data_IF_199868513955
#
_entry.id   IF_199868513955
#
_cell.length_a   1.000
_cell.length_b   1.000
_cell.length_c   1.000
_cell.angle_alpha   90.00
_cell.angle_beta   90.00
_cell.angle_gamma   90.00
#
_symmetry.space_group_name_H-M   'P 1'
#
loop_
_entity.id
_entity.type
_entity.pdbx_description
1 polymer ?
#
# COMPACT_ATOMS: atom_id res chain seq x y z
N UNK A 1 -26.05 38.59 15.34
CA UNK A 1 -26.61 38.78 16.65
C UNK A 1 -25.46 37.96 17.79
N UNK A 2 -24.52 38.14 18.08
CA UNK A 2 -23.50 37.85 19.30
C UNK A 2 -23.93 37.36 20.27
N UNK A 3 -23.52 35.92 20.73
CA UNK A 3 -23.01 35.57 22.11
C UNK A 3 -22.15 34.18 22.22
N UNK A 4 -20.75 34.04 22.54
CA UNK A 4 -19.97 33.71 23.48
C UNK A 4 -20.27 32.47 23.86
N UNK A 5 -19.57 31.51 24.34
CA UNK A 5 -19.68 30.56 25.15
C UNK A 5 -18.19 30.33 25.61
N UNK A 6 -18.27 30.39 27.15
CA UNK A 6 -16.73 30.28 27.90
C UNK A 6 -16.14 29.01 27.87
N UNK A 7 -14.65 29.03 28.27
CA UNK A 7 -14.15 28.31 29.05
C UNK A 7 -14.52 27.74 30.23
N UNK A 8 -13.67 26.67 30.55
CA UNK A 8 -13.68 26.26 32.30
C UNK A 8 -12.55 25.32 32.09
N UNK A 9 -11.24 25.48 32.69
CA UNK A 9 -9.80 25.39 33.05
C UNK A 9 -10.36 24.81 34.86
N UNK A 10 -9.99 23.86 35.00
CA UNK A 10 -10.04 23.56 36.89
C UNK A 10 -8.74 23.13 37.01
N UNK A 11 -8.28 24.36 37.44
CA UNK A 11 -6.68 23.20 38.52
C UNK A 11 -6.91 23.69 40.21
N UNK A 12 -6.24 22.47 40.77
CA UNK A 12 -6.11 23.24 42.24
C UNK A 12 -5.65 22.24 43.10
N UNK A 13 -4.18 22.39 43.05
CA UNK A 13 -3.68 21.67 44.03
C UNK A 13 -3.83 22.08 45.55
N UNK A 14 -3.82 21.30 46.49
CA UNK A 14 -3.09 22.23 47.50
C UNK A 14 -2.51 20.64 48.87
N UNK A 15 -1.27 21.29 49.40
CA UNK A 15 -0.56 20.43 50.31
C UNK A 15 -0.64 20.71 51.86
N UNK A 16 -0.25 19.31 53.05
CA UNK A 16 0.36 20.18 54.26
C UNK A 16 -0.32 18.79 55.07
N UNK A 17 0.77 18.17 55.85
CA UNK A 17 0.10 16.76 56.53
C UNK A 17 0.81 17.98 57.91
N UNK A 18 0.30 16.88 59.16
CA UNK A 18 1.19 17.22 60.43
C UNK A 18 0.64 15.48 61.13
N UNK A 19 1.75 15.64 62.20
CA UNK A 19 1.77 14.49 62.63
C UNK A 19 1.11 14.31 64.44
N UNK A 20 0.50 13.55 65.02
CA UNK A 20 0.53 12.96 66.37
C UNK A 20 0.51 11.56 66.61
N UNK A 21 1.46 10.60 67.75
CA UNK A 21 1.44 9.95 67.76
C UNK A 21 1.35 8.96 69.29
N UNK A 22 0.30 8.04 69.55
CA UNK A 22 0.92 7.44 71.29
C UNK A 22 1.06 5.68 70.66
N UNK A 23 1.88 4.92 70.92
CA UNK A 23 2.66 4.87 72.46
C UNK A 23 2.23 3.45 72.63
N UNK A 24 2.51 2.13 73.27
CA UNK A 24 4.02 1.75 73.81
C UNK A 24 4.06 0.36 74.20
N UNK A 25 4.76 -0.73 73.87
CA UNK A 25 5.59 -1.34 74.82
C UNK A 25 6.95 -2.43 74.38
N UNK A 26 7.50 -2.50 75.54
CA UNK A 26 8.77 -3.12 75.35
C UNK A 26 8.97 -5.00 75.21
N UNK A 27 9.85 -5.68 74.42
CA UNK A 27 11.13 -6.39 74.85
C UNK A 27 10.84 -7.17 74.35
N UNK A 28 11.73 -8.81 73.72
CA UNK A 28 13.17 -8.38 73.91
C UNK A 28 13.89 -8.65 71.99
N UNK A 29 15.38 -8.48 72.33
CA UNK A 29 16.54 -9.03 70.82
C UNK A 29 16.13 -9.89 70.98
N UNK A 30 15.82 -10.70 69.50
CA UNK A 30 16.46 -12.34 69.68
C UNK A 30 17.25 -12.30 68.02
N UNK A 31 18.09 -12.39 67.81
CA UNK A 31 19.11 -12.54 66.45
C UNK A 31 17.92 -13.66 65.80
N UNK A 32 18.06 -13.04 64.45
CA UNK A 32 17.62 -13.84 63.13
C UNK A 32 18.67 -13.75 61.94
N UNK A 33 19.14 -14.90 61.67
CA UNK A 33 20.33 -15.09 60.71
C UNK A 33 19.97 -14.98 60.12
N UNK A 34 20.27 -14.04 58.88
CA UNK A 34 20.34 -13.97 57.63
C UNK A 34 20.45 -15.24 56.69
N UNK A 35 19.36 -15.63 56.17
CA UNK A 35 19.38 -16.81 54.97
C UNK A 35 19.66 -16.18 54.17
N UNK A 36 21.19 -16.18 53.52
CA UNK A 36 21.36 -15.71 51.86
C UNK A 36 20.56 -16.51 51.22
N UNK A 37 19.63 -15.74 50.10
CA UNK A 37 19.70 -16.83 48.79
C UNK A 37 20.77 -16.96 47.98
N UNK A 38 20.69 -18.10 47.37
CA UNK A 38 22.17 -18.50 47.08
C UNK A 38 22.11 -17.14 45.79
N UNK A 39 22.74 -16.51 45.13
CA UNK A 39 22.87 -15.70 44.04
C UNK A 39 23.07 -16.77 42.67
N UNK A 40 22.07 -16.75 41.89
CA UNK A 40 21.60 -17.81 40.75
C UNK A 40 22.86 -16.83 40.02
N UNK A 41 23.85 -17.72 39.07
CA UNK A 41 24.41 -17.50 37.92
C UNK A 41 23.98 -16.34 37.37
N UNK A 42 24.46 -15.33 37.49
CA UNK A 42 24.07 -14.14 36.13
C UNK A 42 23.90 -14.73 34.83
N UNK A 43 22.68 -15.05 34.20
CA UNK A 43 23.21 -15.54 32.96
C UNK A 43 23.56 -14.66 31.90
N UNK A 44 24.65 -14.87 31.58
CA UNK A 44 25.22 -14.25 30.85
C UNK A 44 24.32 -14.07 29.30
N UNK A 45 23.90 -13.18 29.01
CA UNK A 45 23.10 -12.08 28.28
C UNK A 45 23.93 -12.48 26.88
N UNK A 46 22.64 -13.35 26.18
CA UNK A 46 22.82 -13.25 24.92
C UNK A 46 22.45 -11.58 24.11
N UNK A 47 22.86 -11.06 23.16
CA UNK A 47 23.02 -9.94 22.96
C UNK A 47 21.57 -10.09 22.25
N UNK A 48 20.61 -8.98 22.87
CA UNK A 48 19.64 -8.64 22.56
C UNK A 48 19.36 -8.99 21.12
N UNK A 49 18.80 -9.57 20.58
CA UNK A 49 18.46 -9.72 19.00
C UNK A 49 18.10 -8.14 18.53
N UNK A 50 18.50 -7.56 17.85
CA UNK A 50 18.09 -5.70 17.49
C UNK A 50 16.74 -6.28 16.63
N UNK A 51 15.92 -5.48 17.22
CA UNK A 51 14.41 -5.62 16.67
C UNK A 51 14.69 -5.49 14.80
N UNK A 52 13.74 -6.34 14.27
CA UNK A 52 14.22 -5.98 12.71
C UNK A 52 13.21 -5.41 12.28
N UNK A 53 14.46 -4.74 11.24
CA UNK A 53 13.43 -3.72 10.22
C UNK A 53 11.90 -4.41 9.30
N UNK A 54 11.28 -3.82 8.86
CA UNK A 54 9.63 -3.99 8.39
C UNK A 54 9.25 -3.25 7.31
N UNK A 55 9.72 -3.60 6.15
CA UNK A 55 9.45 -3.54 5.01
C UNK A 55 8.03 -3.58 4.62
N UNK A 56 6.59 -3.12 4.02
CA UNK A 56 5.87 -3.73 3.26
C UNK A 56 5.27 -2.71 2.26
N UNK A 57 5.47 -4.04 1.07
CA UNK A 57 5.24 -3.00 -0.61
C UNK A 57 4.11 -3.59 -0.49
N UNK A 58 3.36 -2.71 -1.23
CA UNK A 58 2.27 -2.75 -1.68
C UNK A 58 1.32 -2.21 -2.84
N UNK A 59 0.90 -3.39 -3.88
CA UNK A 59 0.57 -2.92 -5.41
C UNK A 59 -1.10 -2.37 -5.03
N UNK A 60 -1.06 -2.15 -6.17
CA UNK A 60 -2.69 -1.43 -6.20
C UNK A 60 -3.15 -1.69 -7.59
N UNK A 61 -4.17 -2.83 -7.37
CA UNK A 61 -5.29 -3.73 -8.28
C UNK A 61 -3.87 -4.44 -8.75
N UNK A 62 -3.03 -5.25 -8.55
CA UNK A 62 -2.27 -6.48 -9.00
C UNK A 62 -3.10 -7.62 -8.99
N UNK A 63 -3.32 -8.30 -9.89
CA UNK A 63 -4.14 -9.49 -10.07
C UNK A 63 -3.40 -10.60 -9.62
N UNK A 64 -3.99 -11.94 -8.99
CA UNK A 64 -3.44 -12.73 -8.05
C UNK A 64 -2.14 -13.81 -9.02
N UNK A 65 -2.46 -13.65 -10.36
CA UNK A 65 -1.27 -14.41 -11.14
C UNK A 65 -0.34 -13.65 -11.78
N UNK A 66 -0.02 -12.39 -11.76
CA UNK A 66 0.35 -11.41 -12.52
C UNK A 66 2.17 -11.31 -12.40
N UNK A 67 2.32 -11.94 -10.70
CA UNK A 67 3.71 -12.37 -10.69
C UNK A 67 4.58 -13.30 -11.18
N UNK A 68 5.58 -13.68 -11.75
CA UNK A 68 6.38 -15.09 -12.32
C UNK A 68 6.36 -16.01 -11.26
N UNK A 69 6.18 -16.15 -10.35
CA UNK A 69 5.95 -16.82 -9.06
C UNK A 69 4.76 -17.21 -9.00
N UNK A 70 3.72 -16.71 -8.77
CA UNK A 70 2.45 -16.88 -9.49
C UNK A 70 1.60 -17.19 -10.93
N UNK A 71 2.60 -17.28 -11.92
CA UNK A 71 2.57 -18.01 -13.10
C UNK A 71 1.93 -17.29 -14.33
N UNK A 72 2.72 -16.33 -13.93
CA UNK A 72 2.84 -15.06 -14.77
C UNK A 72 3.89 -15.67 -15.89
N UNK A 73 3.77 -14.84 -16.85
CA UNK A 73 4.83 -14.44 -18.13
C UNK A 73 5.05 -13.09 -17.89
N UNK A 74 4.95 -12.36 -17.29
CA UNK A 74 5.78 -11.00 -16.89
C UNK A 74 6.97 -11.42 -15.93
N UNK A 75 8.18 -10.83 -16.59
CA UNK A 75 9.45 -11.02 -15.80
C UNK A 75 9.57 -10.34 -14.37
N UNK A 76 8.86 -11.15 -13.10
CA UNK A 76 9.26 -10.26 -11.89
C UNK A 76 10.40 -10.76 -11.10
N UNK A 77 11.39 -11.01 -11.59
CA UNK A 77 12.80 -11.80 -11.09
C UNK A 77 12.94 -11.45 -9.53
N UNK A 78 13.01 -10.44 -9.06
CA UNK A 78 13.34 -9.78 -7.80
C UNK A 78 12.08 -10.12 -6.69
N UNK A 79 10.81 -9.95 -6.75
CA UNK A 79 10.04 -10.58 -6.50
C UNK A 79 9.49 -12.32 -6.09
N UNK A 80 10.24 -12.85 -7.30
CA UNK A 80 10.27 -14.15 -7.59
C UNK A 80 11.27 -14.83 -6.29
N UNK A 81 12.52 -14.59 -6.51
CA UNK A 81 13.82 -14.47 -5.43
C UNK A 81 12.98 -14.29 -3.83
N UNK A 82 12.75 -13.05 -3.89
CA UNK A 82 11.84 -12.97 -2.36
C UNK A 82 10.58 -14.26 -2.27
N UNK A 83 10.09 -15.13 -3.04
CA UNK A 83 9.14 -15.74 -2.91
C UNK A 83 9.48 -16.95 -2.96
N UNK A 84 10.73 -17.58 -3.83
CA UNK A 84 12.25 -18.05 -3.38
C UNK A 84 12.53 -18.46 -2.39
N UNK A 85 13.08 -17.48 -1.65
CA UNK A 85 13.93 -17.48 -0.20
C UNK A 85 13.03 -17.49 0.78
N UNK A 86 11.58 -16.64 0.43
CA UNK A 86 10.43 -16.84 1.47
C UNK A 86 9.16 -17.37 1.36
N UNK A 87 8.74 -16.90 1.75
CA UNK A 87 6.93 -17.93 1.90
C UNK A 87 5.97 -17.26 1.44
N UNK A 88 5.38 -17.95 -0.08
CA UNK A 88 3.82 -17.62 -0.87
C UNK A 88 2.71 -18.10 -0.05
N UNK A 89 1.97 -16.74 -0.26
CA UNK A 89 0.49 -16.96 0.25
C UNK A 89 -0.49 -16.92 -0.54
N UNK A 90 -1.32 -18.84 -0.79
CA UNK A 90 -1.89 -18.73 -1.81
C UNK A 90 -3.51 -18.63 -1.51
N UNK A 91 -3.72 -18.43 0.23
CA UNK A 91 -4.55 -18.47 0.68
C UNK A 91 -5.02 -16.44 1.84
N UNK A 92 -4.37 -15.89 1.04
CA UNK A 92 -4.69 -14.57 1.70
C UNK A 92 -5.59 -13.61 1.45
N UNK A 93 -6.10 -12.96 2.34
CA UNK A 93 -6.85 -12.41 1.77
C UNK A 93 -7.12 -10.30 2.44
N UNK A 94 -7.37 -9.75 1.50
CA UNK A 94 -7.76 -8.24 1.49
C UNK A 94 -9.25 -7.75 1.42
N UNK A 95 -9.72 -6.83 1.23
CA UNK A 95 -10.87 -6.10 1.39
C UNK A 95 -11.19 -6.03 -0.26
N UNK A 96 -12.44 -5.68 -0.56
CA UNK A 96 -12.89 -5.61 -2.16
C UNK A 96 -12.13 -4.56 -2.83
N UNK A 97 -11.34 -3.20 -2.08
CA UNK A 97 -11.05 -2.17 -2.75
C UNK A 97 -9.79 -1.91 -1.75
N UNK A 98 -9.71 -0.38 -2.71
CA UNK A 98 -8.16 -0.22 -1.82
C UNK A 98 -8.27 0.42 -0.50
N UNK A 99 -8.79 1.64 0.31
CA UNK A 99 -9.12 2.16 0.61
C UNK A 99 -9.84 1.20 2.15
N UNK A 100 -10.78 0.51 2.19
CA UNK A 100 -11.08 -0.60 2.66
C UNK A 100 -9.99 -1.35 3.60
N UNK A 101 -9.21 -1.78 2.52
CA UNK A 101 -7.78 -3.21 2.82
C UNK A 101 -6.91 -1.88 3.53
N UNK A 102 -6.43 -0.82 3.31
CA UNK A 102 -5.34 -0.37 3.73
C UNK A 102 -6.01 0.25 5.24
N UNK A 103 -7.13 1.09 5.41
CA UNK A 103 -7.78 0.75 7.03
C UNK A 103 -7.76 -0.01 8.00
N UNK A 104 -7.65 -1.15 7.16
CA UNK A 104 -7.50 -3.01 7.63
C UNK A 104 -6.18 -3.26 8.09
N UNK A 105 -5.33 -2.74 7.16
CA UNK A 105 -3.63 -2.59 7.33
C UNK A 105 -3.28 -2.27 8.41
N UNK A 106 -3.52 -0.97 8.64
CA UNK A 106 -3.19 -0.06 9.28
C UNK A 106 -4.10 -0.09 11.04
N UNK A 107 -5.16 -0.69 10.83
CA UNK A 107 -5.75 -0.38 12.09
C UNK A 107 -5.75 -2.07 12.86
N UNK A 108 -5.36 -3.45 11.75
CA UNK A 108 -5.28 -4.74 12.76
C UNK A 108 -7.21 -5.17 12.62
N UNK A 109 -7.85 -4.61 12.09
CA UNK A 109 -9.84 -4.66 12.65
C UNK A 109 -9.95 -4.29 11.07
N UNK A 110 -11.68 -4.45 11.22
CA UNK A 110 -12.57 -4.72 9.70
C UNK A 110 -12.77 -2.71 9.72
N UNK A 111 -12.63 -2.53 8.42
CA UNK A 111 -13.03 -1.53 7.41
C UNK A 111 -13.64 -0.04 8.14
N UNK A 112 -15.12 -1.29 8.70
CA UNK A 112 -16.42 -0.74 9.45
C UNK A 112 -16.02 -0.16 10.48
N UNK A 113 -14.56 -0.60 11.28
CA UNK A 113 -14.54 -0.20 12.33
C UNK A 113 -13.62 0.92 12.35
N UNK A 114 -12.48 0.68 11.35
CA UNK A 114 -11.57 1.59 11.45
C UNK A 114 -12.06 3.29 10.01
N UNK A 115 -13.30 3.05 9.82
CA UNK A 115 -13.64 4.51 9.23
C UNK A 115 -14.10 4.22 7.67
N UNK A 116 -13.13 3.21 7.19
CA UNK A 116 -14.10 3.32 5.81
C UNK A 116 -14.58 1.88 5.34
N UNK A 117 -15.75 1.86 6.08
CA UNK A 117 -17.01 0.72 5.90
C UNK A 117 -17.31 0.88 4.33
N UNK A 118 -17.15 1.84 3.68
CA UNK A 118 -17.16 2.62 1.93
C UNK A 118 -15.76 3.47 1.41
N UNK A 119 -15.29 3.28 0.62
CA UNK A 119 -14.81 4.48 -0.04
C UNK A 119 -15.28 5.89 0.29
N UNK A 120 -14.32 6.83 0.27
CA UNK A 120 -14.41 8.33 0.46
C UNK A 120 -15.53 8.73 -0.60
N UNK A 121 -14.91 8.54 -2.15
CA UNK A 121 -15.79 8.37 -2.99
C UNK A 121 -17.20 7.79 -3.19
N UNK A 122 -17.22 7.19 -2.87
CA UNK A 122 -18.75 5.65 -2.29
C UNK A 122 -19.62 6.25 -1.83
N UNK A 123 -19.36 7.05 -0.67
CA UNK A 123 -20.12 7.64 0.43
C UNK A 123 -21.64 8.06 -0.24
N UNK A 124 -22.62 7.73 0.81
CA UNK A 124 -23.61 8.35 0.08
C UNK A 124 -24.65 9.05 1.35
N UNK A 125 -25.66 9.81 1.21
CA UNK A 125 -26.35 10.45 2.17
C UNK A 125 -26.42 9.48 3.64
N UNK A 126 -27.08 8.42 3.35
CA UNK A 126 -27.75 7.61 4.03
C UNK A 126 -25.98 6.95 5.17
N UNK A 127 -24.86 7.16 4.54
CA UNK A 127 -23.78 6.57 5.59
C UNK A 127 -23.32 8.22 6.38
N UNK A 128 -23.42 9.09 6.15
CA UNK A 128 -23.16 10.43 6.72
C UNK A 128 -23.26 11.00 8.55
N UNK A 129 -22.60 10.95 9.09
CA UNK A 129 -22.31 10.74 10.78
C UNK A 129 -22.81 9.10 10.86
N UNK A 130 -22.40 8.52 10.16
CA UNK A 130 -22.47 6.75 11.01
C UNK A 130 -21.29 6.58 11.56
N UNK A 131 -21.15 5.05 12.46
CA UNK A 131 -19.57 4.87 12.95
C UNK A 131 -19.25 4.02 12.16
N UNK A 132 -17.90 4.26 11.50
CA UNK A 132 -17.42 3.00 10.36
C UNK A 132 -17.33 3.95 9.37
N UNK A 133 -18.02 5.07 8.74
CA UNK A 133 -18.26 5.92 7.53
C UNK A 133 -17.73 7.28 7.46
N UNK A 134 -16.82 7.58 8.26
CA UNK A 134 -16.13 8.76 8.23
C UNK A 134 -15.06 8.95 7.06
N UNK A 135 -14.57 8.03 6.14
CA UNK A 135 -14.28 8.30 4.83
C UNK A 135 -12.77 8.41 4.92
N UNK A 136 -12.26 8.33 6.16
CA UNK A 136 -10.79 8.01 6.83
C UNK A 136 -10.68 7.22 7.92
N UNK A 137 -9.16 7.18 7.64
CA UNK A 137 -8.92 6.18 8.93
C UNK A 137 -9.15 7.20 9.84
N UNK A 138 -9.79 6.38 11.00
CA UNK A 138 -10.63 7.31 11.73
C UNK A 138 -9.70 7.00 13.34
N UNK A 139 -9.87 8.30 14.67
CA UNK A 139 -9.49 8.07 15.93
C UNK A 139 -9.74 7.12 16.90
N UNK A 140 -10.70 6.14 16.16
CA UNK A 140 -11.22 5.19 17.21
C UNK A 140 -10.34 3.45 17.20
N UNK A 141 -8.96 4.24 16.52
CA UNK A 141 -8.31 2.59 15.76
C UNK A 141 -6.68 3.26 16.27
N UNK A 142 -6.14 2.98 16.70
CA UNK A 142 -4.70 3.03 16.83
C UNK A 142 -4.02 2.63 15.50
N UNK A 143 -2.99 3.88 15.51
CA UNK A 143 -2.16 3.17 13.95
C UNK A 143 -1.23 2.33 13.73
N UNK A 144 -0.74 0.99 13.10
CA UNK A 144 0.22 0.62 13.25
C UNK A 144 1.54 1.36 13.12
N UNK A 145 1.66 2.49 12.15
CA UNK A 145 2.72 3.51 12.14
C UNK A 145 2.63 4.46 13.75
N UNK A 146 1.99 4.27 14.51
CA UNK A 146 1.04 5.46 15.62
C UNK A 146 2.45 4.36 17.18
N UNK A 147 2.12 2.78 16.48
CA UNK A 147 2.63 1.92 17.59
C UNK A 147 4.11 1.75 17.42
N UNK A 148 4.41 1.59 16.13
CA UNK A 148 6.45 1.47 15.76
C UNK A 148 6.42 2.76 16.52
N UNK A 149 6.05 3.75 15.55
CA UNK A 149 6.89 5.27 16.72
C UNK A 149 6.91 4.88 18.15
N UNK A 150 5.62 4.75 18.78
CA UNK A 150 6.34 4.81 19.90
C UNK A 150 7.05 3.68 20.92
N UNK A 151 7.31 2.33 19.89
CA UNK A 151 8.09 1.65 20.12
C UNK A 151 9.44 2.00 19.59
N UNK A 152 9.94 2.78 19.37
CA UNK A 152 11.30 3.43 18.69
C UNK A 152 11.67 3.43 17.06
N UNK A 153 10.87 2.92 16.38
CA UNK A 153 10.70 2.92 14.95
C UNK A 153 10.89 4.15 14.48
N UNK A 154 12.19 4.37 13.19
CA UNK A 154 11.55 5.35 12.49
C UNK A 154 10.76 4.78 11.67
N UNK A 155 9.59 5.50 11.29
CA UNK A 155 8.14 5.33 10.37
C UNK A 155 8.93 6.13 8.95
N UNK A 156 8.51 5.61 8.01
CA UNK A 156 8.28 6.34 6.21
C UNK A 156 7.41 5.43 5.64
N UNK A 157 6.35 6.61 4.76
CA UNK A 157 5.60 6.17 3.64
C UNK A 157 6.18 7.03 2.51
N UNK A 158 6.14 5.81 1.08
CA UNK A 158 5.85 6.68 0.02
C UNK A 158 4.47 5.82 -0.39
N UNK A 159 4.22 6.89 -1.58
CA UNK A 159 2.78 6.33 -2.46
C UNK A 159 1.83 6.53 -2.17
N UNK A 160 1.09 6.04 -1.90
CA UNK A 160 -0.98 5.97 -1.83
C UNK A 160 -0.94 5.77 -0.66
N UNK A 161 -1.81 6.79 -0.13
CA UNK A 161 -2.24 7.09 1.72
C UNK A 161 -3.94 6.74 1.56
N UNK A 162 -4.77 7.68 0.85
CA UNK A 162 -6.12 6.93 -0.10
C UNK A 162 -7.11 6.55 1.77
N UNK A 163 -6.04 7.26 2.57
CA UNK A 163 -7.02 7.19 3.60
C UNK A 163 -7.36 8.71 4.71
N UNK A 164 -7.52 9.49 3.97
CA UNK A 164 -8.03 11.17 4.30
C UNK A 164 -7.07 11.83 3.70
N UNK A 165 -7.62 12.93 3.44
CA UNK A 165 -7.16 14.00 2.61
C UNK A 165 -6.73 15.62 3.28
N UNK A 166 -6.63 15.65 4.36
CA UNK A 166 -6.34 16.74 5.58
C UNK A 166 -5.35 16.70 6.13
N UNK A 167 -4.21 17.37 6.43
CA UNK A 167 -3.28 17.32 7.06
C UNK A 167 -3.30 16.50 8.69
N UNK A 168 -4.38 16.69 9.05
CA UNK A 168 -4.63 15.95 10.42
C UNK A 168 -5.28 14.25 10.06
N UNK A 169 -5.64 14.20 8.67
CA UNK A 169 -5.95 12.50 8.54
C UNK A 169 -5.31 12.39 7.57
N UNK A 170 -3.76 12.62 7.40
CA UNK A 170 -2.52 12.26 6.68
C UNK A 170 -1.11 11.51 7.22
N UNK A 171 -0.47 10.80 6.81
CA UNK A 171 0.32 10.02 6.74
C UNK A 171 1.17 10.56 8.90
N UNK A 172 1.43 12.05 8.19
CA UNK A 172 2.49 12.34 9.54
C UNK A 172 1.59 12.48 10.60
N UNK A 173 0.15 12.82 10.51
CA UNK A 173 -0.45 12.75 11.41
C UNK A 173 -0.90 11.03 12.34
N UNK A 174 -0.74 10.10 11.20
CA UNK A 174 -0.69 8.71 11.58
C UNK A 174 0.27 7.64 12.02
N UNK A 175 1.27 8.66 12.35
CA UNK A 175 2.23 7.95 12.73
C UNK A 175 4.07 8.26 12.14
N UNK A 176 3.77 8.35 10.84
CA UNK A 176 4.69 8.59 9.76
C UNK A 176 5.47 9.59 10.01
N UNK A 177 6.93 9.61 10.34
CA UNK A 177 7.69 10.64 10.50
C UNK A 177 8.12 11.24 9.32
N UNK A 178 8.35 10.26 8.09
CA UNK A 178 8.52 10.74 6.38
C UNK A 178 7.54 10.35 5.58
N UNK A 179 6.84 11.45 5.00
CA UNK A 179 5.83 10.41 3.95
C UNK A 179 6.07 11.81 2.53
N UNK A 180 5.99 10.80 1.45
CA UNK A 180 5.91 11.39 0.61
C UNK A 180 4.60 10.74 -0.53
N UNK A 181 3.22 11.23 -0.59
CA UNK A 181 2.17 10.77 -0.53
C UNK A 181 1.31 11.71 -1.95
N UNK A 182 0.64 10.37 -3.12
CA UNK A 182 -0.76 10.88 -3.24
C UNK A 182 -2.03 10.43 -2.36
N UNK A 183 -2.52 11.74 -2.23
CA UNK A 183 -3.91 11.71 -0.84
C UNK A 183 -4.78 10.47 -1.84
N UNK A 184 -4.47 10.57 -3.01
CA UNK A 184 -6.15 9.69 -3.22
C UNK A 184 -5.73 9.11 -5.07
N UNK A 185 -6.20 8.15 -5.38
CA UNK A 185 -6.24 7.59 -6.88
C UNK A 185 -4.83 7.58 -7.18
N UNK A 186 -4.22 7.72 -8.81
CA UNK A 186 -3.65 7.40 -9.21
C UNK A 186 -3.22 7.88 -10.60
N UNK A 187 -2.08 8.72 -10.85
CA UNK A 187 -1.51 9.34 -12.17
C UNK A 187 -0.31 8.50 -11.93
N UNK A 188 0.43 8.01 -13.24
CA UNK A 188 1.89 7.57 -12.90
C UNK A 188 2.98 8.61 -13.85
N UNK A 189 2.22 8.80 -14.83
CA UNK A 189 3.43 9.77 -15.36
C UNK A 189 3.14 11.04 -15.58
N UNK A 190 4.17 11.74 -15.36
CA UNK A 190 3.78 13.52 -15.50
C UNK A 190 2.97 14.03 -14.41
N UNK A 191 2.58 15.21 -14.40
CA UNK A 191 1.82 16.28 -13.76
C UNK A 191 0.03 15.78 -14.44
N UNK A 192 -0.36 14.69 -14.48
CA UNK A 192 -1.54 14.20 -14.87
C UNK A 192 -2.49 14.06 -13.75
N UNK A 193 -3.75 14.69 -13.74
CA UNK A 193 -4.54 14.37 -12.82
C UNK A 193 -5.83 13.67 -13.31
N UNK A 194 -5.79 12.85 -12.60
CA UNK A 194 -7.63 12.26 -12.92
C UNK A 194 -8.92 12.70 -12.01
N UNK A 195 -8.30 13.56 -11.52
CA UNK A 195 -9.44 14.44 -11.54
C UNK A 195 -9.24 15.82 -11.98
N UNK A 196 -10.61 16.27 -12.64
CA UNK A 196 -10.14 17.93 -13.54
C UNK A 196 -9.42 18.94 -13.12
N UNK A 197 -9.10 18.69 -11.89
CA UNK A 197 -7.49 19.72 -11.65
C UNK A 197 -6.57 19.40 -12.61
N UNK A 198 -5.52 20.73 -13.36
CA UNK A 198 -4.73 20.86 -14.06
C UNK A 198 -3.63 19.58 -13.80
N UNK A 199 -3.27 19.50 -11.99
CA UNK A 199 -2.49 19.03 -11.56
C UNK A 199 -2.95 17.84 -10.52
N UNK A 200 -2.04 16.71 -10.29
CA UNK A 200 -2.34 15.08 -9.22
C UNK A 200 -1.85 16.43 -8.01
N UNK A 201 -2.47 16.31 -6.88
CA UNK A 201 -1.75 16.82 -5.43
C UNK A 201 -1.02 16.10 -4.86
N UNK A 202 0.29 15.93 -4.26
CA UNK A 202 1.31 15.30 -3.92
C UNK A 202 1.29 15.89 -2.51
N UNK A 203 1.19 14.62 -1.58
CA UNK A 203 2.02 15.62 0.04
C UNK A 203 3.77 15.29 0.14
N UNK A 204 4.28 15.94 0.55
CA UNK A 204 5.59 15.94 1.25
C UNK A 204 5.50 16.13 2.63
N UNK A 205 5.64 15.39 3.30
CA UNK A 205 5.45 15.62 4.97
C UNK A 205 3.72 16.24 5.19
N UNK A 206 3.80 17.41 5.71
CA UNK A 206 2.53 18.39 5.54
C UNK A 206 2.07 18.99 4.51
N UNK A 207 3.78 19.12 3.59
CA UNK A 207 3.27 20.61 2.42
C UNK A 207 2.38 19.69 1.09
N UNK A 208 1.84 20.67 0.62
CA UNK A 208 1.24 19.70 -0.72
C UNK A 208 1.89 20.59 -1.71
N UNK A 209 2.29 19.63 -2.51
CA UNK A 209 3.55 19.92 -3.96
C UNK A 209 2.84 19.00 -5.40
N UNK A 210 3.52 20.16 -6.16
CA UNK A 210 3.62 19.56 -7.85
C UNK A 210 4.58 18.80 -8.14
N UNK A 211 4.15 17.59 -9.37
CA UNK A 211 4.92 16.77 -9.43
C UNK A 211 5.43 17.51 -10.98
N UNK A 212 6.22 17.38 -11.70
CA UNK A 212 7.04 18.33 -13.28
C UNK A 212 6.73 16.77 -14.45
N UNK A 213 6.97 16.83 -15.26
CA UNK A 213 6.85 16.34 -16.07
C UNK A 213 7.70 14.80 -16.99
N UNK A 214 8.71 14.49 -15.91
CA UNK A 214 10.00 13.70 -15.79
C UNK A 214 9.22 12.75 -14.78
N UNK A 215 8.01 13.14 -13.96
CA UNK A 215 8.03 11.88 -12.71
C UNK A 215 7.40 10.85 -13.75
N UNK A 216 7.58 9.90 -12.78
CA UNK A 216 7.00 8.64 -13.06
C UNK A 216 7.33 7.82 -11.15
N UNK A 217 5.19 7.80 -10.76
CA UNK A 217 5.47 7.33 -10.13
C UNK A 217 6.48 6.63 -8.66
N UNK A 218 6.18 5.13 -9.56
CA UNK A 218 6.80 3.72 -9.24
C UNK A 218 8.26 3.99 -8.76
N UNK A 219 9.39 5.29 -9.66
CA UNK A 219 10.42 5.54 -9.68
C UNK A 219 10.52 6.06 -8.66
N UNK A 220 9.30 7.23 -8.28
CA UNK A 220 9.89 8.33 -7.18
C UNK A 220 9.31 8.07 -5.98
N UNK A 221 8.21 7.02 -5.85
CA UNK A 221 8.21 6.60 -4.70
C UNK A 221 9.32 5.67 -3.84
N UNK A 222 10.07 5.07 -4.91
CA UNK A 222 11.53 3.79 -4.36
C UNK A 222 12.43 4.89 -4.15
N UNK A 223 12.74 6.09 -4.81
CA UNK A 223 13.76 6.58 -4.72
C UNK A 223 13.95 7.25 -3.44
N UNK A 224 12.58 8.20 -2.81
CA UNK A 224 12.32 8.95 -1.80
C UNK A 224 12.05 7.43 -0.74
N UNK A 225 11.59 6.69 -0.74
CA UNK A 225 11.54 5.61 0.18
C UNK A 225 13.81 5.48 1.12
N UNK A 226 14.19 5.30 -0.25
CA UNK A 226 15.73 4.74 -0.47
C UNK A 226 16.30 6.45 0.50
N UNK A 227 16.05 7.34 0.03
CA UNK A 227 16.42 8.85 0.72
C UNK A 227 15.76 8.65 2.27
N UNK A 228 14.72 8.33 2.20
CA UNK A 228 14.09 8.61 3.72
C UNK A 228 14.64 7.30 4.89
N UNK A 229 15.56 6.53 4.59
CA UNK A 229 16.11 5.09 4.77
C UNK A 229 17.68 5.69 5.15
N UNK A 230 17.82 6.75 4.32
CA UNK A 230 19.58 6.83 4.35
C UNK A 230 19.64 8.29 4.87
N UNK A 231 18.93 8.83 4.82
CA UNK A 231 18.63 9.93 6.03
C UNK A 231 19.00 9.83 7.35
N UNK A 232 18.34 8.93 7.95
CA UNK A 232 18.15 8.53 9.17
C UNK A 232 18.60 7.37 10.05
N UNK A 233 19.94 7.21 8.13
CA UNK A 233 20.33 6.05 9.09
C UNK A 233 21.87 5.61 10.17
N UNK A 234 21.72 7.12 10.70
CA UNK A 234 22.76 7.39 11.54
C UNK A 234 22.51 6.80 12.60
N UNK A 235 21.08 6.84 12.87
CA UNK A 235 20.35 6.99 14.17
C UNK A 235 20.53 5.45 14.50
N UNK A 236 20.69 4.18 14.00
CA UNK A 236 20.87 2.80 14.34
C UNK A 236 19.91 2.75 15.17
N UNK A 237 18.43 2.61 14.31
CA UNK A 237 17.15 2.64 15.10
C UNK A 237 16.57 1.71 13.91
N UNK A 238 15.90 0.55 14.47
CA UNK A 238 15.09 -0.12 12.99
C UNK A 238 14.20 0.79 13.03
N UNK A 239 13.59 0.26 11.22
CA UNK A 239 12.57 0.94 10.56
C UNK A 239 11.47 0.38 10.05
N UNK A 240 10.41 1.05 9.87
CA UNK A 240 9.10 0.68 9.13
C UNK A 240 9.34 1.75 8.13
N UNK A 241 9.42 0.88 6.60
CA UNK A 241 8.73 1.23 5.31
C UNK A 241 7.82 0.75 4.66
N UNK A 242 6.87 1.94 4.38
CA UNK A 242 5.84 1.40 3.74
C UNK A 242 5.85 1.70 2.43
N UNK A 243 5.80 0.87 1.02
CA UNK A 243 5.94 1.44 -0.13
C UNK A 243 4.62 0.80 -0.37
N UNK A 244 3.44 2.39 -0.65
CA UNK A 244 2.31 2.20 -1.34
C UNK A 244 2.48 2.16 -2.86
N UNK A 245 2.79 1.41 -3.48
CA UNK A 245 2.86 1.60 -4.65
C UNK A 245 1.41 1.77 -5.24
N UNK A 246 1.34 3.20 -6.55
CA UNK A 246 -0.14 3.30 -7.40
C UNK A 246 -0.14 2.14 -8.64
N UNK A 247 1.07 1.42 -8.86
CA UNK A 247 1.04 0.63 -10.04
C UNK A 247 0.69 -0.91 -9.40
N UNK A 248 0.01 -1.86 -10.35
CA UNK A 248 -0.30 -1.03 -11.87
C UNK A 248 -2.09 -0.61 -11.78
N UNK A 249 -1.99 -0.10 -10.96
CA UNK A 249 -3.88 0.69 -11.37
C UNK A 249 -4.00 1.60 -12.38
N UNK A 250 -5.14 2.38 -12.80
CA UNK A 250 -4.93 3.24 -14.12
C UNK A 250 -5.01 4.34 -13.67
N UNK A 251 -4.72 5.41 -14.34
CA UNK A 251 -4.59 5.06 -15.86
C UNK A 251 -3.48 4.12 -15.89
N UNK A 252 -3.44 3.07 -17.13
CA UNK A 252 -2.07 2.30 -17.42
C UNK A 252 -1.60 3.01 -18.17
N UNK A 253 -0.49 3.37 -17.54
CA UNK A 253 0.71 4.46 -18.15
C UNK A 253 2.37 4.10 -17.59
N UNK A 254 2.87 3.74 -18.59
CA UNK A 254 4.39 3.42 -18.48
C UNK A 254 5.69 4.07 -19.80
N UNK A 255 6.67 4.17 -18.85
CA UNK A 255 7.96 4.76 -20.11
C UNK A 255 7.96 3.96 -21.03
N UNK A 256 8.02 4.97 -22.06
CA UNK A 256 7.73 4.38 -23.72
C UNK A 256 9.45 3.00 -23.85
N UNK A 257 10.35 3.10 -22.84
CA UNK A 257 11.18 2.50 -22.83
C UNK A 257 10.50 1.12 -22.25
N UNK A 258 9.75 1.03 -21.39
CA UNK A 258 8.92 -0.14 -20.30
C UNK A 258 7.97 -0.42 -21.23
N UNK A 259 7.16 -0.03 -22.02
CA UNK A 259 6.64 -0.65 -22.95
C UNK A 259 6.73 -1.08 -23.93
N UNK A 260 7.69 -0.87 -24.62
CA UNK A 260 8.57 -1.41 -25.59
C UNK A 260 8.79 -3.12 -25.25
N UNK A 261 9.33 -3.04 -24.41
CA UNK A 261 9.98 -4.40 -23.84
C UNK A 261 8.55 -5.94 -24.31
N UNK A 262 7.08 -4.97 -24.49
CA UNK A 262 6.22 -5.97 -24.79
C UNK A 262 5.55 -6.05 -25.67
N UNK A 263 6.08 -4.97 -26.68
CA UNK A 263 5.78 -5.32 -28.04
C UNK A 263 4.82 -6.47 -28.53
N UNK A 264 4.15 -6.75 -29.11
CA UNK A 264 3.50 -8.30 -29.47
C UNK A 264 3.53 -8.61 -28.76
N UNK A 265 3.53 -9.30 -27.69
CA UNK A 265 3.37 -10.63 -26.51
C UNK A 265 2.11 -10.89 -26.28
N UNK A 266 1.14 -9.87 -26.57
CA UNK A 266 -0.26 -10.23 -26.19
C UNK A 266 -1.52 -10.38 -27.17
N UNK A 267 -0.19 -10.35 -28.55
CA UNK A 267 -1.18 -10.96 -29.83
C UNK A 267 -1.81 -11.82 -29.77
N UNK A 268 -1.96 -12.67 -29.33
CA UNK A 268 -2.61 -13.99 -29.52
C UNK A 268 -3.66 -13.75 -28.31
N UNK A 269 -3.97 -12.58 -27.69
CA UNK A 269 -5.42 -12.10 -26.66
C UNK A 269 -5.44 -12.46 -25.31
N UNK A 270 -6.77 -12.48 -24.73
CA UNK A 270 -7.17 -12.42 -23.44
C UNK A 270 -7.25 -14.15 -23.39
N UNK A 271 -8.04 -14.33 -23.87
CA UNK A 271 -8.78 -15.78 -24.09
C UNK A 271 -7.57 -16.59 -24.16
N UNK A 272 -6.78 -16.43 -25.06
CA UNK A 272 -5.57 -17.51 -25.30
C UNK A 272 -4.41 -17.72 -23.36
N UNK A 273 -4.58 -15.74 -23.19
CA UNK A 273 -3.46 -16.10 -22.16
C UNK A 273 -4.31 -16.28 -20.68
N UNK A 274 -5.66 -16.66 -20.17
CA UNK A 274 -5.94 -16.81 -19.35
C UNK A 274 -6.26 -18.57 -19.75
N UNK A 275 -6.31 -18.95 -20.67
CA UNK A 275 -5.96 -20.23 -20.31
C UNK A 275 -4.43 -20.74 -19.70
N UNK A 276 -3.52 -20.71 -20.01
CA UNK A 276 -2.00 -20.20 -19.43
C UNK A 276 -2.28 -20.19 -18.62
N UNK A 277 -2.46 -19.41 -17.94
CA UNK A 277 -2.59 -18.79 -16.44
C UNK A 277 -3.07 -19.48 -15.71
N UNK A 278 -4.31 -20.13 -15.98
CA UNK A 278 -5.44 -20.90 -15.55
C UNK A 278 -4.31 -22.35 -15.89
N UNK A 279 -4.16 -22.82 -16.37
CA UNK A 279 -3.07 -24.06 -16.32
C UNK A 279 -1.97 -24.14 -15.74
N UNK A 280 -1.71 -23.18 -15.53
CA UNK A 280 -0.20 -22.72 -14.73
C UNK A 280 -0.12 -22.41 -13.67
N UNK A 281 -1.18 -22.26 -12.91
CA UNK A 281 -1.78 -22.27 -11.33
C UNK A 281 -2.15 -23.77 -10.94
N UNK A 282 -2.67 -24.19 -11.89
CA UNK A 282 -2.76 -25.75 -11.85
C UNK A 282 -1.51 -26.53 -11.24
N UNK A 283 -0.92 -26.42 -12.07
CA UNK A 283 1.02 -26.86 -12.38
C UNK A 283 1.87 -26.69 -11.16
N UNK A 284 1.41 -25.26 -10.48
CA UNK A 284 2.08 -24.95 -9.29
C UNK A 284 1.15 -25.54 -8.10
N UNK A 285 0.00 -26.22 -8.10
CA UNK A 285 -0.84 -26.80 -7.23
C UNK A 285 -1.16 -25.77 -6.24
N UNK A 286 -1.27 -24.66 -6.49
CA UNK A 286 -2.55 -23.43 -5.80
C UNK A 286 -3.98 -23.05 -6.14
N UNK A 287 -3.99 -23.85 -6.86
CA UNK A 287 -5.65 -24.26 -7.22
C UNK A 287 -5.92 -25.96 -7.27
N UNK A 288 -6.97 -26.38 -7.36
CA UNK A 288 -7.49 -27.83 -7.70
C UNK A 288 -7.48 -27.93 -9.34
N UNK A 289 -6.29 -29.59 -9.52
CA UNK A 289 -6.73 -29.42 -11.00
C UNK A 289 -7.40 -29.61 -12.02
N UNK A 290 -8.40 -29.92 -10.99
CA UNK A 290 -10.25 -29.79 -11.81
C UNK A 290 -11.19 -28.59 -11.93
N UNK A 291 -10.66 -27.72 -11.40
CA UNK A 291 -10.88 -26.49 -11.38
C UNK A 291 -11.59 -25.74 -12.92
N UNK A 292 -12.41 -25.14 -12.64
CA UNK A 292 -13.25 -25.02 -14.38
C UNK A 292 -12.76 -23.66 -14.42
N UNK A 293 -12.22 -23.00 -13.86
CA UNK A 293 -11.54 -21.56 -14.08
C UNK A 293 -12.77 -20.33 -13.89
N UNK A 294 -12.69 -19.20 -13.95
CA UNK A 294 -14.01 -18.18 -13.66
C UNK A 294 -14.25 -17.88 -14.92
N UNK A 295 -15.83 -17.83 -15.85
CA UNK A 295 -16.27 -17.28 -16.83
C UNK A 295 -16.07 -15.86 -16.90
N UNK A 296 -16.41 -15.96 -18.63
CA UNK A 296 -15.92 -14.74 -18.98
C UNK A 296 -16.91 -13.42 -18.73
N UNK A 297 -16.69 -11.77 -18.20
CA UNK A 297 -17.44 -11.77 -17.54
C UNK A 297 -19.02 -11.42 -18.89
N UNK A 298 -20.17 -11.12 -17.94
CA UNK A 298 -21.20 -11.18 -19.23
C UNK A 298 -21.11 -9.56 -19.77
N UNK A 299 -21.31 -9.74 -21.16
CA UNK A 299 -21.61 -8.66 -21.85
C UNK A 299 -20.31 -8.53 -22.82
N UNK A 300 -19.19 -9.16 -22.06
CA UNK A 300 -17.72 -8.90 -23.13
C UNK A 300 -17.51 -9.99 -24.16
N UNK A 301 -17.00 -9.22 -25.21
CA UNK A 301 -16.76 -10.30 -26.59
C UNK A 301 -15.73 -11.32 -25.84
N UNK A 302 -15.63 -12.26 -27.17
CA UNK A 302 -14.50 -12.87 -27.19
C UNK A 302 -13.50 -12.22 -28.10
N UNK A 303 -11.93 -12.26 -27.77
CA UNK A 303 -10.65 -12.38 -28.46
C UNK A 303 -10.85 -12.20 -29.99
N UNK A 304 -11.59 -13.49 -30.58
CA UNK A 304 -12.65 -13.47 -31.86
C UNK A 304 -13.08 -12.87 -32.51
N UNK A 305 -13.84 -12.12 -31.62
CA UNK A 305 -15.10 -11.35 -32.35
C UNK A 305 -14.48 -10.27 -32.34
N UNK A 306 -13.10 -9.71 -31.55
CA UNK A 306 -13.10 -8.59 -31.98
C UNK A 306 -12.43 -8.01 -33.39
N UNK A 307 -12.51 -6.99 -33.68
CA UNK A 307 -11.82 -6.40 -34.65
C UNK A 307 -10.53 -6.09 -35.08
N UNK A 308 -9.73 -6.21 -35.97
CA UNK A 308 -8.12 -5.64 -35.90
C UNK A 308 -7.62 -4.58 -35.29
N UNK A 309 -8.73 -3.72 -35.34
CA UNK A 309 -8.21 -2.45 -34.35
C UNK A 309 -8.56 -2.71 -32.99
N UNK A 310 -9.94 -3.24 -32.51
CA UNK A 310 -9.95 -3.39 -31.11
C UNK A 310 -8.92 -4.21 -30.75
N UNK A 311 -8.71 -5.44 -31.24
CA UNK A 311 -7.46 -6.63 -30.76
C UNK A 311 -6.18 -5.40 -30.53
N UNK A 312 -5.52 -4.62 -31.68
CA UNK A 312 -4.43 -3.94 -31.20
C UNK A 312 -4.51 -3.40 -30.09
N UNK A 313 -5.71 -2.20 -29.78
CA UNK A 313 -6.09 -1.56 -28.72
C UNK A 313 -6.11 -2.28 -27.67
N UNK A 314 -6.90 -3.73 -27.24
CA UNK A 314 -6.32 -4.54 -26.04
C UNK A 314 -5.15 -4.75 -25.52
N UNK A 315 -4.34 -5.28 -26.95
CA UNK A 315 -3.01 -6.00 -26.73
C UNK A 315 -1.96 -4.55 -26.20
N UNK A 316 -2.32 -3.33 -26.83
CA UNK A 316 -1.41 -2.79 -26.36
C UNK A 316 -1.80 -2.21 -24.59
N UNK A 317 -3.03 -2.17 -24.57
CA UNK A 317 -3.75 -1.70 -22.64
C UNK A 317 -3.00 -3.19 -21.95
N UNK A 318 -2.68 -4.29 -22.35
CA UNK A 318 -1.96 -5.17 -21.82
C UNK A 318 -0.60 -5.21 -21.88
N UNK A 319 0.11 -4.88 -22.78
CA UNK A 319 1.63 -4.32 -23.27
C UNK A 319 2.24 -3.29 -21.72
N UNK A 320 1.06 -2.44 -22.00
CA UNK A 320 1.44 -0.73 -20.90
C UNK A 320 1.55 -1.57 -19.43
N UNK A 321 0.22 -2.43 -19.14
CA UNK A 321 0.22 -3.19 -17.96
C UNK A 321 1.33 -3.80 -17.06
N UNK A 322 1.69 -5.10 -18.63
CA UNK A 322 3.09 -5.91 -18.16
C UNK A 322 3.96 -4.73 -17.81
N UNK A 323 4.53 -4.19 -18.52
CA UNK A 323 5.66 -2.79 -18.45
C UNK A 323 5.34 -2.30 -16.91
N UNK A 324 4.06 -1.66 -16.41
CA UNK A 324 4.20 -1.11 -15.20
C UNK A 324 4.58 -2.40 -14.09
N UNK A 325 3.57 -3.48 -13.95
CA UNK A 325 4.26 -4.58 -13.24
C UNK A 325 5.54 -5.07 -13.74
N UNK A 326 6.07 -5.04 -14.32
CA UNK A 326 7.59 -5.36 -14.67
C UNK A 326 8.95 -4.14 -13.78
N UNK A 327 8.22 -2.86 -14.00
CA UNK A 327 8.86 -1.61 -13.24
C UNK A 327 8.39 -1.80 -11.83
N UNK A 328 7.44 -2.26 -11.50
CA UNK A 328 7.18 -2.07 -9.91
C UNK A 328 8.45 -3.28 -9.52
N UNK A 329 8.54 -4.59 -10.09
CA UNK A 329 9.56 -5.75 -9.76
C UNK A 329 10.88 -4.77 -9.96
N UNK A 330 11.43 -4.20 -10.89
CA UNK A 330 12.54 -3.92 -11.26
C UNK A 330 12.77 -2.72 -10.08
N UNK A 331 12.06 -2.00 -9.43
CA UNK A 331 12.03 -0.95 -8.03
C UNK A 331 12.00 -1.41 -7.33
N UNK A 332 11.14 -2.63 -6.96
CA UNK A 332 11.34 -3.23 -5.45
C UNK A 332 12.64 -4.35 -5.39
N UNK A 333 13.28 -4.13 -6.53
CA UNK A 333 14.94 -4.81 -7.06
C UNK A 333 15.64 -3.76 -6.21
N UNK A 334 15.44 -2.31 -6.37
CA UNK A 334 16.32 -1.34 -6.37
C UNK A 334 16.12 -1.09 -4.75
N UNK A 335 15.04 -1.42 -4.32
CA UNK A 335 14.99 -1.25 -2.48
C UNK A 335 15.61 -2.63 -2.15
N UNK A 336 15.98 -3.64 -2.71
CA UNK A 336 16.42 -4.96 -2.04
C UNK A 336 18.27 -4.32 -1.89
N UNK A 337 18.26 -3.93 -3.11
CA UNK A 337 19.84 -3.99 -3.50
C UNK A 337 20.47 -3.00 -2.05
N UNK A 338 19.84 -1.80 -2.12
CA UNK A 338 19.80 -0.65 -0.95
C UNK A 338 20.29 -1.54 -0.22
N UNK A 339 19.02 -2.31 0.69
CA UNK A 339 19.01 -3.01 1.88
C UNK A 339 19.92 -4.16 2.13
N UNK A 340 20.31 -4.61 1.20
CA UNK A 340 21.75 -5.71 1.32
C UNK A 340 22.99 -4.84 0.76
N UNK A 341 23.33 -3.46 0.51
CA UNK A 341 24.25 -2.32 0.32
C UNK A 341 24.93 -2.00 1.52
N UNK A 342 23.45 -1.65 2.02
CA UNK A 342 23.89 -1.03 4.21
C UNK A 342 23.94 -2.37 4.74
N UNK A 343 23.65 -3.41 4.55
CA UNK A 343 23.73 -4.79 5.35
C UNK A 343 22.61 -4.80 6.64
N UNK A 344 21.21 -4.27 6.00
CA UNK A 344 20.16 -4.23 6.80
C UNK A 344 19.45 -5.72 5.97
N UNK A 345 19.46 -6.07 4.65
CA UNK A 345 18.31 -7.18 4.33
C UNK A 345 18.79 -8.31 4.68
N UNK A 346 18.86 -9.06 5.37
CA UNK A 346 18.89 -10.12 6.42
C UNK A 346 18.28 -9.62 8.14
N UNK A 347 18.45 -8.68 8.60
CA UNK A 347 17.56 -8.48 9.70
C UNK A 347 16.04 -7.51 9.49
N UNK A 348 15.44 -7.73 7.81
CA UNK A 348 14.26 -7.11 7.86
C UNK A 348 13.18 -8.11 7.56
N UNK A 349 11.72 -7.75 7.93
CA UNK A 349 10.76 -8.46 7.71
C UNK A 349 10.16 -7.97 6.53
N UNK A 350 10.41 -8.32 4.92
CA UNK A 350 9.39 -7.97 3.79
C UNK A 350 7.94 -8.55 3.71
N UNK A 351 7.20 -7.80 3.17
CA UNK A 351 5.59 -8.52 2.79
C UNK A 351 5.94 -7.62 1.54
N UNK A 352 5.23 -8.33 0.59
CA UNK A 352 4.54 -7.84 -0.67
C UNK A 352 3.28 -8.61 -0.20
N UNK A 353 2.09 -7.68 -0.73
CA UNK A 353 0.90 -7.83 -1.50
C UNK A 353 0.09 -6.66 -1.89
N UNK A 354 -0.60 -7.42 -2.98
CA UNK A 354 -1.64 -6.90 -3.67
C UNK A 354 -3.12 -5.65 -2.72
N UNK A 355 -3.36 -5.17 -2.94
CA UNK A 355 -4.49 -4.60 -2.02
C UNK A 355 -6.09 -4.59 -2.09
N UNK A 356 -6.08 -5.20 -3.46
CA UNK A 356 -7.36 -6.03 -3.63
C UNK A 356 -7.26 -6.94 -5.24
N UNK A 357 -8.56 -7.38 -5.62
CA UNK A 357 -7.72 -8.39 -6.95
C UNK A 357 -8.23 -7.56 -8.26
N UNK A 358 -7.63 -7.91 -9.29
CA UNK A 358 -7.42 -7.04 -10.41
C UNK A 358 -8.69 -6.05 -10.87
N UNK A 359 -8.84 -4.77 -11.23
CA UNK A 359 -9.71 -4.32 -11.65
C UNK A 359 -10.28 -3.97 -12.76
N UNK A 360 -11.56 -5.02 -12.93
CA UNK A 360 -12.02 -5.02 -14.11
C UNK A 360 -12.75 -4.18 -14.46
N UNK A 361 -13.06 -2.72 -13.70
CA UNK A 361 -14.04 -1.94 -14.42
C UNK A 361 -13.60 -0.93 -15.78
N UNK A 362 -14.87 -0.71 -16.14
CA UNK A 362 -14.33 0.48 -17.30
C UNK A 362 -15.03 1.89 -17.15
N UNK A 363 -14.69 2.51 -15.84
CA UNK A 363 -15.36 4.07 -15.60
C UNK A 363 -14.73 5.06 -16.56
N UNK A 364 -13.48 4.84 -17.16
CA UNK A 364 -13.41 5.81 -18.17
C UNK A 364 -14.43 6.04 -19.28
N UNK A 365 -14.93 4.73 -19.51
CA UNK A 365 -16.26 4.93 -20.20
C UNK A 365 -17.61 5.10 -20.25
N UNK A 366 -17.55 5.23 -18.63
CA UNK A 366 -19.01 5.86 -18.02
C UNK A 366 -18.99 7.15 -17.43
N UNK A 367 -20.12 7.93 -18.01
CA UNK A 367 -20.61 9.03 -17.14
C UNK A 367 -19.45 10.35 -17.07
N UNK A 368 -19.67 11.36 -16.22
CA UNK A 368 -18.36 12.76 -16.03
C UNK A 368 -17.02 11.73 -16.59
N UNK A 369 -16.75 10.91 -16.26
CA UNK A 369 -15.37 10.52 -16.56
C UNK A 369 -14.89 10.33 -18.06
N UNK A 370 -16.25 9.76 -18.69
CA UNK A 370 -15.76 9.55 -20.32
C UNK A 370 -16.04 10.84 -21.05
N UNK A 371 -16.62 11.76 -20.50
CA UNK A 371 -16.70 13.48 -20.87
C UNK A 371 -15.41 13.91 -20.25
N UNK A 372 -14.69 13.81 -19.94
CA UNK A 372 -13.46 14.47 -18.93
C UNK A 372 -12.27 13.40 -19.73
N UNK A 373 -12.33 12.40 -19.72
CA UNK A 373 -11.34 11.21 -20.85
C UNK A 373 -11.75 11.70 -22.16
N UNK A 374 -12.31 11.85 -22.80
CA UNK A 374 -12.95 12.22 -24.35
C UNK A 374 -12.01 13.79 -24.41
N UNK A 375 -12.16 14.28 -23.69
CA UNK A 375 -11.94 16.16 -23.86
C UNK A 375 -10.47 16.31 -23.40
N UNK A 376 -9.67 15.87 -22.29
CA UNK A 376 -8.30 15.70 -21.99
C UNK A 376 -7.12 14.97 -22.92
N UNK A 377 -7.90 14.24 -23.20
CA UNK A 377 -6.46 12.44 -23.33
C UNK A 377 -6.46 12.17 -24.69
N UNK A 378 -5.56 11.96 -25.06
CA UNK A 378 -4.95 11.18 -26.32
C UNK A 378 -4.69 9.79 -26.67
N UNK A 379 -6.03 8.96 -26.47
CA UNK A 379 -6.24 7.75 -26.13
C UNK A 379 -6.10 6.64 -27.78
N UNK A 380 -5.11 7.31 -28.70
CA UNK A 380 -5.30 6.89 -30.21
C UNK A 380 -3.92 5.73 -29.88
N UNK A 381 -4.10 4.91 -30.75
CA UNK A 381 -3.23 3.71 -30.77
C UNK A 381 -1.74 3.77 -30.57
N UNK A 382 -1.36 4.72 -30.85
CA UNK A 382 0.11 5.23 -31.04
C UNK A 382 0.67 5.76 -30.17
N UNK A 383 -0.12 6.79 -29.18
CA UNK A 383 -0.25 7.28 -27.63
C UNK A 383 -0.14 6.55 -26.55
N UNK A 384 -1.19 5.28 -26.52
CA UNK A 384 -2.21 4.48 -25.89
C UNK A 384 -0.67 4.28 -24.35
N UNK A 385 -1.26 4.28 -23.58
CA UNK A 385 -0.12 4.43 -22.41
C UNK A 385 0.77 5.36 -21.75
N UNK A 386 0.62 6.59 -22.70
CA UNK A 386 1.61 7.63 -22.22
C UNK A 386 1.32 8.59 -21.43
N UNK A 387 2.07 9.76 -21.03
CA UNK A 387 1.27 10.65 -19.52
C UNK A 387 0.24 11.41 -20.32
N UNK A 388 -0.09 11.84 -21.40
CA UNK A 388 -1.23 12.14 -21.57
C UNK A 388 -2.23 11.13 -21.95
N UNK A 389 -1.97 10.19 -22.12
CA UNK A 389 -3.67 8.88 -22.24
C UNK A 389 -4.25 8.60 -20.91
N UNK A 390 -5.17 8.15 -20.89
CA UNK A 390 -6.52 8.00 -19.56
C UNK A 390 -7.09 6.22 -19.95
N UNK A 391 -6.44 5.58 -19.60
CA UNK A 391 -7.20 4.25 -20.13
C UNK A 391 -7.19 3.09 -18.82
N UNK A 392 -8.49 2.16 -18.78
CA UNK A 392 -7.97 1.63 -18.10
C UNK A 392 -8.39 -0.54 -18.76
N UNK A 393 -7.45 -1.27 -18.61
CA UNK A 393 -7.46 -2.54 -19.13
C UNK A 393 -8.45 -3.52 -19.32
N UNK A 394 -9.63 -3.62 -18.06
CA UNK A 394 -10.78 -3.81 -18.25
C UNK A 394 -10.98 -5.18 -17.91
N UNK A 395 -12.09 -5.60 -18.09
CA UNK A 395 -12.50 -6.89 -17.14
C UNK A 395 -12.30 -8.05 -17.69
N UNK A 396 -11.75 -8.49 -19.00
CA UNK A 396 -11.11 -9.41 -19.95
C UNK A 396 -10.03 -9.71 -19.50
N UNK A 397 -9.17 -8.79 -19.45
CA UNK A 397 -7.55 -8.70 -19.10
C UNK A 397 -7.51 -9.06 -17.19
N UNK A 398 -8.48 -8.49 -16.69
CA UNK A 398 -8.71 -8.56 -15.12
C UNK A 398 -9.27 -10.25 -14.85
N UNK A 399 -9.99 -10.45 -15.58
CA UNK A 399 -10.02 -12.15 -16.09
C UNK A 399 -8.88 -12.94 -15.90
N UNK A 400 -8.10 -12.50 -16.56
CA UNK A 400 -6.65 -13.42 -16.60
C UNK A 400 -5.93 -13.81 -15.23
N UNK A 401 -6.03 -12.74 -14.81
CA UNK A 401 -5.36 -12.99 -13.57
C UNK A 401 -6.18 -13.92 -11.97
#
# INVERSE_FOLDING_TARGET
MTLRYRFLLFTALFVAGLLCACGRDQAPDTANQGTAEPERPAATATPAKRPPNIVYILADDLGYSDLSAYGSEIPTPNLDALAHDGLMLTNFYAGPTCSPTRSMIFSGTDSHRAGLGVMDGGQRPEHKDQPGYAGYLNFQVASLADLLTDAGYNTYMTGKWHLGKTEETGPIARGFRRSFVTLDGAAHLGPLSWRESDTMPYRDGTELVNVGDDFYSTRVYTERMIEYIEADRAEGKPFFAYLAYTAPHWPVQAPDESIARFTGQYDAGYDVLYEQRLARLKDLGFIPADNPGAPRAAGQPAWEDLSEEERRIEARKMEVYAAMVSDLDRYVGEVIDYLKSIGQFENTFILFTSDNGAEGQRRDLLGPMKEWVEKCCDNRLENLGRGNSYIMYGPNWARVS
#
